data_IF_042713602918
#
_entry.id   IF_042713602918
#
_cell.length_a   1.000
_cell.length_b   1.000
_cell.length_c   1.000
_cell.angle_alpha   90.00
_cell.angle_beta   90.00
_cell.angle_gamma   90.00
#
_symmetry.space_group_name_H-M   'P 1'
#
loop_
_entity.id
_entity.type
_entity.pdbx_description
1 polymer ?
#
# COMPACT_ATOMS: atom_id res chain seq x y z
N UNK A 1 -52.12 -10.52 -39.09
CA UNK A 1 -52.02 -9.74 -38.00
C UNK A 1 -50.31 -10.07 -37.33
N UNK A 2 -49.49 -9.40 -37.63
CA UNK A 2 -48.15 -9.38 -36.90
C UNK A 2 -48.02 -8.93 -36.28
N UNK A 3 -48.19 -9.51 -34.49
CA UNK A 3 -47.32 -8.77 -33.41
C UNK A 3 -45.77 -8.33 -33.10
N UNK A 4 -45.95 -7.21 -33.35
CA UNK A 4 -44.11 -6.55 -33.09
C UNK A 4 -43.69 -6.89 -31.81
N UNK A 5 -43.02 -8.05 -31.26
CA UNK A 5 -42.21 -7.97 -30.31
C UNK A 5 -40.97 -7.00 -30.24
N UNK A 6 -41.31 -6.26 -29.31
CA UNK A 6 -40.20 -5.18 -29.21
C UNK A 6 -39.42 -5.79 -28.14
N UNK A 7 -38.06 -5.98 -28.77
CA UNK A 7 -36.95 -6.66 -28.19
C UNK A 7 -36.11 -5.11 -27.64
N UNK A 8 -36.96 -5.34 -26.04
CA UNK A 8 -36.17 -4.03 -25.12
C UNK A 8 -34.48 -4.56 -24.46
N UNK A 9 -33.45 -3.96 -25.29
CA UNK A 9 -32.16 -4.64 -25.14
C UNK A 9 -31.84 -3.90 -23.75
N UNK A 10 -31.80 -4.38 -22.20
CA UNK A 10 -31.25 -3.90 -21.33
C UNK A 10 -29.82 -3.30 -21.85
N UNK A 11 -29.58 -2.17 -21.46
CA UNK A 11 -28.50 -1.43 -21.41
C UNK A 11 -27.45 -1.55 -20.18
N UNK A 12 -26.93 -2.76 -19.96
CA UNK A 12 -26.12 -2.79 -19.22
C UNK A 12 -25.26 -1.99 -18.66
N UNK A 13 -25.58 -0.43 -18.15
CA UNK A 13 -24.22 0.36 -17.49
C UNK A 13 -23.34 -0.92 -16.88
N UNK A 14 -22.50 -0.96 -16.99
CA UNK A 14 -21.30 -0.87 -16.43
C UNK A 14 -20.44 -0.21 -15.78
N UNK A 15 -21.19 0.23 -14.38
CA UNK A 15 -20.48 1.73 -13.28
C UNK A 15 -18.83 0.91 -13.86
N UNK A 16 -17.83 1.44 -14.74
CA UNK A 16 -16.51 1.83 -14.07
C UNK A 16 -16.56 2.17 -12.74
N UNK A 17 -16.54 1.73 -12.14
CA UNK A 17 -16.04 2.12 -10.74
C UNK A 17 -14.71 3.31 -10.87
N UNK A 18 -15.13 4.17 -10.50
CA UNK A 18 -14.05 5.16 -10.42
C UNK A 18 -12.73 4.55 -10.08
N UNK A 19 -11.33 4.42 -10.34
CA UNK A 19 -10.45 3.84 -10.22
C UNK A 19 -9.66 4.73 -9.48
N UNK A 20 -10.20 4.93 -7.81
CA UNK A 20 -9.48 5.88 -7.11
C UNK A 20 -8.13 5.16 -6.57
N UNK A 21 -7.22 4.75 -6.94
CA UNK A 21 -6.25 4.71 -6.92
C UNK A 21 -5.17 5.51 -5.57
N UNK A 22 -4.59 5.27 -4.78
CA UNK A 22 -4.50 6.08 -3.83
C UNK A 22 -2.57 6.88 -3.41
N UNK A 23 -2.29 7.87 -3.78
CA UNK A 23 -1.64 8.39 -3.43
C UNK A 23 -1.24 8.33 -1.92
N UNK A 24 0.07 8.19 -1.42
CA UNK A 24 0.65 9.09 -0.15
C UNK A 24 1.23 9.86 0.08
N UNK A 25 0.64 11.68 0.06
CA UNK A 25 1.24 12.86 0.11
C UNK A 25 2.14 12.69 1.07
N UNK A 26 1.88 12.41 2.45
CA UNK A 26 2.54 11.88 3.69
C UNK A 26 3.71 11.06 3.76
N UNK A 27 4.22 10.72 2.69
CA UNK A 27 5.75 9.88 2.38
C UNK A 27 6.15 9.90 3.00
N UNK A 28 6.90 11.09 3.38
CA UNK A 28 8.09 11.82 4.20
C UNK A 28 7.50 12.61 5.13
N UNK A 29 6.31 12.09 5.73
CA UNK A 29 5.85 12.68 7.29
C UNK A 29 6.16 11.33 8.17
N UNK A 30 6.72 11.56 9.35
CA UNK A 30 6.57 10.14 10.44
C UNK A 30 6.00 10.99 11.70
N UNK A 31 5.00 10.37 12.28
CA UNK A 31 4.79 10.25 13.87
C UNK A 31 4.77 9.01 14.74
N UNK A 32 5.74 10.18 15.79
CA UNK A 32 6.05 9.00 16.93
C UNK A 32 5.77 9.20 18.09
N UNK A 33 5.07 8.68 18.68
CA UNK A 33 4.82 8.77 20.36
C UNK A 33 5.87 9.13 21.29
N UNK A 34 5.77 10.00 22.13
CA UNK A 34 6.92 9.88 23.19
C UNK A 34 7.71 9.47 24.19
N UNK A 35 6.75 8.55 24.06
CA UNK A 35 7.09 6.99 24.93
C UNK A 35 8.38 6.15 24.12
N UNK A 36 8.45 5.96 22.61
CA UNK A 36 9.45 5.62 21.91
C UNK A 36 10.91 6.64 22.50
N UNK A 37 10.97 7.35 22.45
CA UNK A 37 12.22 8.72 22.50
C UNK A 37 12.33 9.22 23.85
N UNK A 38 13.65 9.39 23.93
CA UNK A 38 14.09 10.15 25.45
C UNK A 38 14.27 11.65 25.18
N UNK A 39 14.55 12.39 23.93
CA UNK A 39 14.43 13.64 23.63
C UNK A 39 14.14 13.85 22.54
N UNK A 40 14.08 15.21 21.93
CA UNK A 40 14.04 15.12 20.50
C UNK A 40 15.14 15.15 19.70
N UNK A 41 16.28 14.79 19.92
CA UNK A 41 17.49 14.59 18.91
C UNK A 41 17.05 13.14 18.79
N UNK A 42 17.16 12.36 20.10
CA UNK A 42 16.95 11.26 19.57
C UNK A 42 15.38 10.37 18.90
N UNK A 43 14.21 11.25 19.21
CA UNK A 43 12.87 10.85 18.73
C UNK A 43 13.72 11.74 17.06
N UNK A 44 14.09 12.80 16.42
CA UNK A 44 14.06 12.70 15.11
C UNK A 44 15.39 11.95 14.77
N UNK A 45 16.39 11.18 15.54
CA UNK A 45 17.23 10.34 14.53
C UNK A 45 16.00 8.66 14.52
N UNK A 46 14.96 8.53 15.42
CA UNK A 46 14.20 7.55 15.11
C UNK A 46 13.38 7.56 14.05
N UNK A 47 12.56 8.77 14.06
CA UNK A 47 12.19 9.03 12.93
C UNK A 47 12.71 9.35 11.85
N UNK A 48 13.73 9.14 11.63
CA UNK A 48 14.12 9.29 10.36
C UNK A 48 14.81 7.73 10.10
N UNK A 49 14.46 7.11 10.61
CA UNK A 49 14.84 5.19 10.94
C UNK A 49 13.41 4.76 9.84
N UNK A 50 12.42 5.34 11.16
CA UNK A 50 10.78 4.65 10.20
C UNK A 50 10.72 4.94 9.53
N UNK A 51 11.11 6.50 8.99
CA UNK A 51 10.82 7.34 7.49
C UNK A 51 11.99 6.36 6.45
N UNK A 52 12.79 5.62 6.69
CA UNK A 52 13.95 4.67 5.69
C UNK A 52 13.00 3.59 5.39
N UNK A 53 12.46 2.75 6.57
CA UNK A 53 11.67 1.27 6.59
C UNK A 53 10.60 1.67 5.77
N UNK A 54 9.83 2.63 5.94
CA UNK A 54 8.47 4.08 5.13
C UNK A 54 9.13 3.52 3.38
N UNK A 55 10.45 4.40 3.04
CA UNK A 55 10.72 4.56 1.78
C UNK A 55 11.08 3.06 1.25
N UNK A 56 11.85 2.14 1.66
CA UNK A 56 12.12 1.38 1.86
C UNK A 56 10.94 0.10 1.13
N UNK A 57 10.19 0.13 2.29
CA UNK A 57 9.46 -0.72 2.18
C UNK A 57 9.68 -2.13 2.82
N UNK A 58 11.14 -2.15 3.48
CA UNK A 58 11.58 -2.53 4.31
C UNK A 58 12.26 -2.68 5.89
N UNK A 59 11.76 -3.28 6.65
CA UNK A 59 12.16 -3.55 7.98
C UNK A 59 13.75 -3.99 7.92
N UNK A 60 14.37 -4.51 7.07
CA UNK A 60 15.85 -4.69 7.28
C UNK A 60 16.77 -3.84 8.14
N UNK A 61 17.23 -4.66 8.91
CA UNK A 61 18.36 -4.16 9.44
C UNK A 61 20.19 -3.39 8.64
N UNK A 62 19.86 -4.17 7.29
CA UNK A 62 20.93 -3.84 6.25
C UNK A 62 20.65 -2.38 5.66
N UNK A 63 19.42 -2.00 5.69
CA UNK A 63 18.90 -0.46 5.09
C UNK A 63 19.82 0.42 5.62
N UNK A 64 19.28 0.32 6.97
CA UNK A 64 19.99 0.90 8.62
C UNK A 64 21.31 1.35 8.31
N UNK A 65 22.12 -0.11 8.42
CA UNK A 65 23.10 0.19 8.39
C UNK A 65 23.99 0.81 7.26
N UNK A 66 23.57 0.43 5.72
CA UNK A 66 24.35 1.26 4.59
C UNK A 66 24.09 2.64 4.96
N UNK A 67 23.40 3.25 5.71
CA UNK A 67 22.83 4.50 6.09
C UNK A 67 23.35 4.82 7.18
N UNK A 68 24.44 3.71 8.03
CA UNK A 68 25.30 4.56 9.32
C UNK A 68 26.59 4.09 8.82
N UNK A 69 26.73 3.86 7.73
CA UNK A 69 28.15 3.51 7.25
C UNK A 69 28.14 5.03 6.00
N UNK A 70 27.58 6.11 5.87
CA UNK A 70 27.67 6.73 5.13
C UNK A 70 27.69 8.28 6.16
N UNK A 71 27.88 7.94 7.77
CA UNK A 71 28.20 8.85 8.72
C UNK A 71 27.11 10.46 8.44
N UNK A 72 25.79 9.84 7.90
CA UNK A 72 25.16 11.60 8.16
C UNK A 72 25.07 12.05 9.03
N UNK A 73 24.66 13.04 9.01
CA UNK A 73 23.74 13.94 9.72
C UNK A 73 22.32 13.69 9.69
N UNK A 74 21.40 12.65 10.38
CA UNK A 74 20.13 12.45 10.15
C UNK A 74 19.02 13.74 10.34
N UNK A 75 19.12 14.78 11.41
CA UNK A 75 18.60 15.99 11.35
C UNK A 75 18.95 16.97 10.06
N UNK A 76 19.74 16.89 9.42
CA UNK A 76 19.84 18.07 8.64
C UNK A 76 19.27 17.52 7.25
N UNK A 77 17.94 16.76 7.30
CA UNK A 77 17.09 16.08 6.28
C UNK A 77 15.83 16.37 7.05
N UNK A 78 15.51 17.31 8.09
CA UNK A 78 14.04 17.68 8.38
C UNK A 78 14.31 19.18 8.17
N UNK A 79 12.82 19.03 7.90
CA UNK A 79 12.24 20.12 6.92
C UNK A 79 11.85 21.22 7.93
N UNK A 80 10.95 20.38 9.10
CA UNK A 80 10.10 20.80 10.02
C UNK A 80 9.67 19.73 11.32
N UNK A 81 9.28 19.93 12.38
CA UNK A 81 9.31 18.98 13.31
C UNK A 81 7.90 19.81 14.21
N UNK A 82 7.00 18.91 14.95
CA UNK A 82 6.04 19.36 16.03
C UNK A 82 5.68 18.29 16.82
N UNK A 83 5.26 18.92 18.37
CA UNK A 83 5.06 18.34 19.14
C UNK A 83 3.61 18.63 19.14
N UNK A 84 2.35 17.32 18.82
CA UNK A 84 1.22 17.48 19.33
C UNK A 84 0.72 16.02 19.82
N UNK A 85 -0.78 16.67 20.29
CA UNK A 85 -1.39 15.60 21.23
C UNK A 85 -2.24 14.55 20.44
N UNK A 86 -1.73 13.33 20.16
CA UNK A 86 -2.87 12.21 19.64
C UNK A 86 -3.15 11.41 20.99
N UNK A 87 -4.69 11.14 20.66
CA UNK A 87 -5.73 10.31 21.91
C UNK A 87 -4.86 10.51 22.95
N UNK A 88 -4.56 11.67 23.37
CA UNK A 88 -4.22 12.14 24.66
C UNK A 88 -2.91 11.69 24.96
N UNK A 89 -1.87 10.86 24.07
CA UNK A 89 -0.62 10.94 23.51
C UNK A 89 0.38 12.24 23.18
N UNK A 90 1.09 12.33 23.55
CA UNK A 90 2.47 13.32 22.80
C UNK A 90 2.89 12.42 21.70
N UNK A 91 2.73 12.97 20.41
CA UNK A 91 3.73 12.67 19.92
C UNK A 91 4.51 13.70 18.76
N UNK A 92 5.72 13.42 18.16
CA UNK A 92 6.45 14.11 17.51
C UNK A 92 5.79 13.98 16.16
N UNK A 93 5.89 14.71 15.01
CA UNK A 93 5.75 14.92 13.97
C UNK A 93 6.83 15.29 13.16
N UNK A 94 7.49 14.70 12.58
CA UNK A 94 8.18 15.49 11.52
C UNK A 94 8.29 15.07 9.97
N UNK A 95 8.61 16.14 9.39
CA UNK A 95 8.91 16.27 7.68
C UNK A 95 9.89 16.26 7.11
N UNK A 96 10.60 15.59 6.64
CA UNK A 96 11.65 15.63 6.04
C UNK A 96 11.84 16.46 4.67
N UNK A 97 12.83 17.10 4.28
CA UNK A 97 12.95 17.29 3.04
C UNK A 97 13.29 16.37 1.68
N UNK A 98 12.63 16.03 0.79
CA UNK A 98 12.87 15.26 -0.25
C UNK A 98 13.78 15.53 -1.23
N UNK A 99 14.51 16.60 -1.35
CA UNK A 99 14.58 17.55 -2.42
C UNK A 99 16.32 17.07 -2.08
N UNK A 100 16.79 17.35 -0.93
CA UNK A 100 18.09 16.84 -0.06
C UNK A 100 17.97 15.58 0.19
N UNK A 101 17.17 14.97 0.59
CA UNK A 101 17.10 13.83 0.88
C UNK A 101 17.29 12.18 0.06
N UNK A 102 16.33 12.49 -1.04
CA UNK A 102 16.66 11.74 -2.30
C UNK A 102 17.77 11.30 -2.67
N UNK A 103 18.72 12.19 -3.33
CA UNK A 103 19.85 11.61 -3.40
C UNK A 103 20.99 10.96 -2.68
N UNK A 104 20.97 11.50 -1.51
CA UNK A 104 21.61 10.84 -0.97
C UNK A 104 21.28 9.59 -0.18
N UNK A 105 20.29 9.12 -0.40
CA UNK A 105 19.41 7.60 -0.37
C UNK A 105 19.85 6.88 -1.52
N UNK A 106 19.59 7.31 -3.00
CA UNK A 106 19.72 7.00 -4.10
C UNK A 106 21.69 6.60 -4.10
N UNK A 107 22.83 7.66 -3.80
CA UNK A 107 23.73 7.00 -3.86
C UNK A 107 23.94 5.84 -2.77
N UNK A 108 23.47 5.61 -1.46
CA UNK A 108 23.34 4.97 -0.20
C UNK A 108 23.27 3.56 -0.86
N UNK A 109 22.68 3.69 -2.27
CA UNK A 109 21.82 2.34 -2.86
C UNK A 109 20.34 1.89 -2.12
N UNK A 110 19.87 2.71 -1.19
CA UNK A 110 18.46 2.57 -0.64
C UNK A 110 17.69 2.18 -2.32
N UNK A 111 17.12 1.36 -1.94
CA UNK A 111 15.91 0.79 -3.13
C UNK A 111 14.61 1.56 -2.30
N UNK A 112 14.21 2.59 -3.19
CA UNK A 112 12.83 3.52 -2.78
C UNK A 112 11.62 3.05 -3.24
N UNK A 113 10.57 3.17 -2.63
CA UNK A 113 9.28 3.05 -3.19
C UNK A 113 8.86 4.44 -3.21
N UNK A 114 8.02 5.14 -4.58
CA UNK A 114 7.48 6.23 -4.61
C UNK A 114 6.01 6.35 -3.44
N UNK A 115 5.36 7.26 -4.50
CA UNK A 115 4.11 8.29 -3.59
C UNK A 115 2.87 7.11 -3.49
N UNK A 116 3.04 6.32 -5.03
CA UNK A 116 1.68 5.44 -5.60
C UNK A 116 1.92 3.62 -4.47
N UNK A 117 1.19 3.89 -3.65
CA UNK A 117 1.38 2.67 -2.57
C UNK A 117 0.38 1.93 -2.31
N UNK A 118 0.44 0.50 -2.43
CA UNK A 118 -0.70 -0.72 -2.79
C UNK A 118 -1.71 -0.49 -1.26
N UNK A 119 -2.96 -0.51 -1.94
CA UNK A 119 -4.01 -0.95 -0.92
C UNK A 119 -4.52 -2.22 -0.78
N UNK A 120 -4.48 -2.37 0.58
CA UNK A 120 -4.49 -3.91 0.89
C UNK A 120 -5.58 -3.83 2.13
N UNK A 121 -6.80 -4.73 1.21
CA UNK A 121 -8.06 -4.99 2.18
C UNK A 121 -8.36 -5.63 3.23
N UNK A 122 -8.94 -5.39 4.27
CA UNK A 122 -8.78 -6.67 5.24
C UNK A 122 -10.38 -7.29 5.28
N UNK A 123 -10.31 -8.47 4.97
CA UNK A 123 -12.08 -8.87 5.59
C UNK A 123 -11.31 -9.78 6.76
N UNK A 124 -12.04 -8.69 8.00
CA UNK A 124 -11.66 -9.57 9.55
C UNK A 124 -12.76 -10.30 9.75
N UNK A 125 -12.87 -11.26 10.16
CA UNK A 125 -14.34 -12.65 10.89
C UNK A 125 -13.71 -12.24 12.09
N UNK A 126 -14.63 -11.96 12.84
CA UNK A 126 -14.75 -12.18 14.18
C UNK A 126 -15.86 -13.09 14.78
N UNK A 127 -15.39 -14.59 15.53
CA UNK A 127 -16.57 -15.15 16.02
C UNK A 127 -16.31 -16.02 17.61
N UNK A 128 -16.85 -14.98 18.40
CA UNK A 128 -16.57 -15.13 19.82
C UNK A 128 -17.46 -16.05 20.87
N UNK A 129 -17.83 -16.82 19.81
CA UNK A 129 -18.76 -18.04 20.45
C UNK A 129 -20.37 -17.78 21.29
N UNK A 130 -20.44 -16.27 21.55
CA UNK A 130 -21.27 -15.79 22.13
C UNK A 130 -22.53 -15.31 21.70
N UNK A 131 -22.29 -14.96 20.19
CA UNK A 131 -23.22 -14.51 18.88
C UNK A 131 -22.92 -15.01 17.93
N UNK A 132 -23.67 -14.87 16.96
CA UNK A 132 -23.33 -14.72 15.49
C UNK A 132 -22.08 -14.08 15.26
N UNK A 133 -21.34 -15.00 14.33
CA UNK A 133 -19.98 -14.41 13.66
C UNK A 133 -20.42 -13.38 12.81
N UNK A 134 -19.18 -11.97 12.67
CA UNK A 134 -19.37 -10.78 12.25
C UNK A 134 -18.47 -9.98 11.70
N UNK A 135 -18.62 -9.55 10.75
CA UNK A 135 -17.38 -8.67 10.00
C UNK A 135 -16.78 -7.47 10.74
N UNK A 136 -15.53 -7.12 10.99
CA UNK A 136 -15.09 -6.27 11.57
C UNK A 136 -15.21 -4.82 10.40
N UNK A 137 -16.19 -3.80 10.44
CA UNK A 137 -16.06 -2.70 9.61
C UNK A 137 -15.53 -1.55 10.26
N UNK A 138 -15.60 -0.19 9.41
CA UNK A 138 -15.17 0.68 9.84
C UNK A 138 -15.67 1.42 10.90
N UNK A 139 -16.79 1.48 10.71
CA UNK A 139 -17.66 2.21 11.26
C UNK A 139 -17.98 1.95 12.84
N UNK A 140 -18.15 1.58 12.98
CA UNK A 140 -18.90 0.14 14.57
C UNK A 140 -17.96 -0.73 15.23
N UNK A 141 -16.68 -0.27 15.95
CA UNK A 141 -15.95 -0.91 16.77
C UNK A 141 -16.61 -0.67 18.12
N UNK A 142 -17.43 -2.21 18.56
CA UNK A 142 -18.25 -2.70 19.40
C UNK A 142 -17.49 -2.63 20.52
N UNK A 143 -16.25 -3.13 20.42
CA UNK A 143 -15.53 -3.85 22.16
C UNK A 143 -13.70 -3.74 21.79
N UNK A 144 -13.50 -3.57 22.96
CA UNK A 144 -11.72 -3.03 22.98
C UNK A 144 -11.11 -3.96 21.58
N UNK A 145 -11.28 -4.93 21.56
CA UNK A 145 -10.50 -6.06 20.65
C UNK A 145 -10.33 -5.48 18.87
N UNK A 146 -11.62 -5.42 19.06
CA UNK A 146 -11.89 -4.46 17.62
C UNK A 146 -11.14 -2.99 17.60
N UNK A 147 -11.61 -2.22 18.74
CA UNK A 147 -10.70 -0.96 18.79
C UNK A 147 -9.33 -0.88 18.58
N UNK A 148 -8.46 -2.31 19.32
CA UNK A 148 -7.23 -1.87 18.80
C UNK A 148 -6.41 -2.89 17.68
N UNK A 149 -7.19 -3.51 17.13
CA UNK A 149 -7.42 -4.01 16.12
C UNK A 149 -7.32 -2.95 14.82
N UNK A 150 -8.03 -1.64 14.75
CA UNK A 150 -8.17 -0.74 14.11
C UNK A 150 -7.11 0.24 14.71
N UNK A 151 -6.43 0.92 15.82
CA UNK A 151 -5.62 1.65 16.07
C UNK A 151 -4.30 0.29 15.29
N UNK A 152 -4.01 -0.38 15.55
CA UNK A 152 -2.89 -1.57 15.20
C UNK A 152 -2.70 -1.28 13.63
N UNK A 153 -3.91 -1.33 12.40
CA UNK A 153 -3.71 -1.53 11.48
C UNK A 153 -3.44 0.01 10.77
N UNK A 154 -3.91 1.21 11.67
CA UNK A 154 -4.08 2.75 11.35
C UNK A 154 -2.10 2.63 11.81
N UNK A 155 -1.34 2.09 12.46
CA UNK A 155 -0.35 2.40 13.04
C UNK A 155 0.35 1.67 11.96
N UNK A 156 0.48 0.87 11.90
CA UNK A 156 1.28 -0.23 10.80
C UNK A 156 1.14 0.52 9.58
N UNK A 157 -0.04 0.56 9.33
CA UNK A 157 -0.18 1.88 7.81
C UNK A 157 0.56 3.16 7.68
N UNK A 158 0.79 3.39 8.65
CA UNK A 158 1.28 5.00 8.71
C UNK A 158 3.07 4.11 9.20
N UNK A 159 3.31 3.76 9.67
CA UNK A 159 4.67 3.09 10.34
C UNK A 159 5.23 2.21 8.62
N UNK A 160 4.25 1.92 7.94
CA UNK A 160 4.82 1.11 6.46
C UNK A 160 4.52 1.46 5.53
N UNK A 161 4.00 3.11 5.13
CA UNK A 161 3.41 3.74 4.66
C UNK A 161 2.67 3.31 3.62
N UNK A 162 1.51 2.14 3.85
CA UNK A 162 0.72 1.79 2.81
C UNK A 162 -0.91 1.63 3.43
N UNK A 163 -1.81 1.61 2.38
CA UNK A 163 -3.03 1.38 2.93
C UNK A 163 -3.49 0.12 3.93
N UNK A 164 -4.05 0.38 4.77
CA UNK A 164 -4.16 -0.77 5.11
C UNK A 164 -6.23 -0.57 6.33
N UNK A 165 -6.44 -1.31 4.77
CA UNK A 165 -7.92 -0.62 4.73
C UNK A 165 -9.28 -2.01 5.46
N UNK A 166 -9.90 -1.41 6.01
CA UNK A 166 -11.50 -2.40 6.19
C UNK A 166 -12.60 -1.59 5.61
N UNK A 167 -13.41 -2.12 4.74
CA UNK A 167 -14.98 -2.01 3.71
C UNK A 167 -15.79 -1.18 5.19
N UNK A 168 -15.98 -0.42 4.42
CA UNK A 168 -17.66 0.18 4.80
C UNK A 168 -18.96 -0.36 4.05
N UNK A 169 -18.73 -1.18 4.97
CA UNK A 169 -20.59 -2.29 4.77
C UNK A 169 -21.41 -1.47 4.63
N UNK A 170 -22.10 -1.97 3.67
CA UNK A 170 -23.91 -1.20 3.27
C UNK A 170 -24.78 -2.22 3.55
N UNK A 171 -26.14 -2.13 3.50
CA UNK A 171 -27.03 -3.09 3.86
C UNK A 171 -26.87 -4.16 2.75
N UNK A 172 -26.48 -4.17 1.99
CA UNK A 172 -26.65 -5.18 1.17
C UNK A 172 -25.20 -6.20 1.20
N UNK A 173 -24.04 -5.01 1.62
CA UNK A 173 -23.06 -6.24 2.35
C UNK A 173 -23.51 -6.92 3.34
N UNK A 174 -24.39 -6.33 4.39
CA UNK A 174 -24.44 -7.17 5.23
C UNK A 174 -24.87 -8.48 5.35
N UNK A 175 -26.05 -8.15 4.02
CA UNK A 175 -26.96 -9.40 4.13
C UNK A 175 -26.49 -10.55 3.45
N UNK A 176 -25.48 -10.18 2.36
CA UNK A 176 -24.29 -10.84 1.63
C UNK A 176 -23.27 -11.36 2.66
N UNK A 177 -22.80 -11.14 3.54
CA UNK A 177 -21.98 -11.78 4.40
C UNK A 177 -22.62 -12.97 5.38
N UNK A 178 -24.15 -12.37 5.88
CA UNK A 178 -24.48 -13.03 6.74
C UNK A 178 -25.00 -14.57 6.23
N UNK A 179 -25.20 -14.54 4.38
CA UNK A 179 -25.15 -15.94 4.07
C UNK A 179 -24.10 -17.23 4.34
N UNK A 180 -25.10 -18.71 4.70
CA UNK A 180 -24.16 -19.63 4.83
C UNK A 180 -23.69 -20.21 3.50
N UNK A 181 -23.88 -19.50 2.51
CA UNK A 181 -24.12 -20.46 1.28
C UNK A 181 -22.68 -20.50 1.10
N UNK A 182 -21.88 -22.15 0.65
CA UNK A 182 -20.98 -22.45 0.60
C UNK A 182 -20.06 -22.74 -0.83
N UNK A 183 -21.73 -21.91 -2.12
CA UNK A 183 -20.52 -21.24 -3.59
C UNK A 183 -20.24 -19.76 -3.35
N UNK A 184 -20.49 -19.12 -2.43
CA UNK A 184 -20.45 -17.77 -2.07
C UNK A 184 -19.02 -18.04 -1.53
N UNK A 185 -18.44 -16.35 -2.03
CA UNK A 185 -17.11 -16.33 -1.63
C UNK A 185 -16.84 -15.08 -1.18
N UNK A 186 -17.22 -14.47 0.31
CA UNK A 186 -17.09 -13.31 0.83
C UNK A 186 -15.54 -12.24 0.43
N UNK A 187 -14.47 -12.92 0.18
CA UNK A 187 -13.14 -12.69 0.18
C UNK A 187 -13.40 -11.91 -1.45
N UNK A 188 -14.02 -12.68 -2.49
CA UNK A 188 -14.21 -12.50 -3.79
C UNK A 188 -15.29 -11.03 -4.07
N UNK A 189 -16.36 -11.82 -3.44
CA UNK A 189 -17.44 -10.21 -3.54
C UNK A 189 -16.97 -9.16 -2.89
N UNK A 190 -15.94 -9.19 -1.82
CA UNK A 190 -15.75 -7.46 -1.37
C UNK A 190 -14.46 -6.93 -2.08
N UNK A 191 -13.19 -8.37 -2.49
CA UNK A 191 -12.61 -7.70 -3.88
C UNK A 191 -12.51 -7.14 -5.12
N UNK A 192 -14.25 -7.72 -5.48
CA UNK A 192 -15.05 -7.00 -6.97
C UNK A 192 -15.04 -5.40 -6.39
N UNK A 193 -16.18 -5.47 -5.36
CA UNK A 193 -17.03 -4.24 -5.00
C UNK A 193 -15.88 -2.97 -4.62
N UNK A 194 -14.87 -3.31 -3.86
CA UNK A 194 -13.56 -1.79 -3.34
C UNK A 194 -12.68 -1.94 -3.87
N UNK A 195 -12.03 -0.93 -4.32
CA UNK A 195 -10.73 -0.51 -5.01
C UNK A 195 -9.25 -1.90 -3.83
N UNK A 196 -8.68 -2.23 -4.29
CA UNK A 196 -7.94 -3.07 -3.79
C UNK A 196 -6.65 -3.57 -5.11
N UNK A 197 -5.24 -3.61 -4.22
CA UNK A 197 -4.50 -4.27 -4.90
C UNK A 197 -3.86 -5.60 -4.43
N UNK A 198 -4.28 -6.22 -2.94
CA UNK A 198 -4.66 -6.99 -2.55
C UNK A 198 -5.66 -7.40 -1.22
N UNK A 199 -6.34 -8.53 -1.54
CA UNK A 199 -7.47 -8.92 -0.10
C UNK A 199 -6.60 -9.78 0.91
N UNK A 200 -6.75 -9.62 2.15
CA UNK A 200 -6.47 -10.20 3.14
C UNK A 200 -8.07 -10.63 4.14
N UNK A 201 -8.58 -11.74 3.78
CA UNK A 201 -9.04 -12.60 4.91
C UNK A 201 -8.60 -13.29 6.10
N UNK A 202 -8.97 -12.60 7.42
CA UNK A 202 -8.85 -13.27 8.99
C UNK A 202 -9.84 -13.32 9.16
N UNK A 203 -9.85 -14.76 9.97
CA UNK A 203 -10.87 -15.02 10.72
C UNK A 203 -10.38 -15.52 11.97
N UNK A 204 -11.01 -14.56 13.04
CA UNK A 204 -11.05 -14.69 14.90
C UNK A 204 -11.88 -15.41 15.14
N UNK A 205 -11.42 -16.52 16.25
CA UNK A 205 -12.38 -17.71 17.01
C UNK A 205 -12.16 -18.21 17.75
N UNK A 206 -12.86 -17.97 18.66
CA UNK A 206 -12.88 -18.32 20.13
C UNK A 206 -13.14 -19.58 19.86
N UNK A 207 -12.27 -20.76 20.11
CA UNK A 207 -12.69 -22.01 20.38
C UNK A 207 -12.40 -22.64 21.48
N UNK A 208 -12.49 -21.95 22.89
CA UNK A 208 -12.72 -22.12 24.23
C UNK A 208 -12.77 -21.40 25.31
N UNK A 209 -12.32 -21.38 26.38
CA UNK A 209 -12.29 -20.23 27.57
C UNK A 209 -10.86 -19.83 27.53
N UNK A 210 -11.45 -18.70 27.00
CA UNK A 210 -10.07 -17.56 26.95
C UNK A 210 -9.09 -18.03 25.99
N UNK A 211 -9.85 -18.92 24.96
CA UNK A 211 -8.72 -19.65 23.70
C UNK A 211 -9.17 -18.98 22.56
N UNK A 212 -7.96 -18.15 21.52
CA UNK A 212 -8.89 -18.20 20.58
C UNK A 212 -7.52 -18.36 19.31
N UNK A 213 -8.40 -19.16 18.47
CA UNK A 213 -7.57 -18.85 17.00
C UNK A 213 -7.30 -18.49 15.87
N UNK A 214 -6.61 -17.91 15.50
CA UNK A 214 -6.56 -16.67 14.08
C UNK A 214 -5.98 -17.15 12.95
N UNK A 215 -7.31 -18.10 12.04
CA UNK A 215 -6.76 -18.40 10.36
C UNK A 215 -7.06 -17.39 9.60
N UNK A 216 -6.64 -18.16 8.52
CA UNK A 216 -7.50 -17.63 7.07
C UNK A 216 -5.78 -17.30 6.36
N UNK A 217 -5.83 -15.96 5.68
CA UNK A 217 -4.22 -15.72 5.07
C UNK A 217 -3.39 -15.47 6.00
N UNK A 218 -3.67 -15.20 7.30
CA UNK A 218 -2.93 -14.69 8.58
C UNK A 218 -3.52 -15.86 9.48
N UNK A 219 -2.38 -16.91 9.99
CA UNK A 219 -2.84 -17.78 10.69
C UNK A 219 -1.92 -17.92 11.97
N UNK A 220 -2.34 -17.99 13.20
CA UNK A 220 -1.75 -18.37 14.62
C UNK A 220 -1.27 -19.79 14.69
N UNK A 221 0.02 -19.87 15.01
CA UNK A 221 0.60 -21.00 15.38
C UNK A 221 0.26 -22.00 16.10
N UNK A 222 -0.42 -21.51 17.10
CA UNK A 222 -0.94 -21.88 18.40
C UNK A 222 -2.23 -21.26 19.05
N UNK A 223 -2.74 -22.31 20.02
CA UNK A 223 -3.94 -21.33 20.75
C UNK A 223 -3.56 -19.79 21.37
N UNK A 224 -4.04 -18.58 21.62
CA UNK A 224 -4.06 -17.46 22.02
C UNK A 224 -4.93 -17.29 23.11
N UNK A 225 -4.28 -16.33 23.77
CA UNK A 225 -5.08 -15.78 24.83
C UNK A 225 -5.86 -14.02 24.42
N UNK A 226 -6.81 -13.34 24.78
CA UNK A 226 -7.66 -12.05 24.80
C UNK A 226 -6.31 -11.73 24.07
N UNK A 227 -5.09 -10.94 25.20
CA UNK A 227 -4.12 -10.46 25.15
C UNK A 227 -3.38 -10.30 24.19
N UNK A 228 -3.14 -11.61 23.47
CA UNK A 228 -2.22 -11.90 22.68
C UNK A 228 -2.56 -12.24 21.32
N UNK A 229 -3.50 -11.59 20.95
CA UNK A 229 -4.67 -11.48 19.39
C UNK A 229 -3.91 -10.73 18.69
N UNK A 230 -3.90 -9.26 19.31
CA UNK A 230 -3.03 -8.69 18.75
C UNK A 230 -1.91 -8.61 18.12
N UNK A 231 -0.79 -8.76 18.89
CA UNK A 231 0.36 -8.73 19.24
C UNK A 231 0.92 -9.70 18.09
N UNK A 232 0.23 -11.47 18.03
CA UNK A 232 0.20 -12.11 17.01
C UNK A 232 -0.15 -11.36 15.69
N UNK A 233 -0.95 -10.91 15.52
CA UNK A 233 -1.55 -10.43 13.99
C UNK A 233 -0.77 -9.11 13.46
N UNK A 234 -0.01 -8.20 14.57
CA UNK A 234 0.90 -7.34 14.24
C UNK A 234 2.28 -8.16 13.36
N UNK A 235 2.67 -9.15 14.25
CA UNK A 235 3.52 -9.68 13.92
C UNK A 235 3.71 -10.63 12.66
N UNK A 236 2.45 -11.34 11.60
CA UNK A 236 1.98 -12.12 10.82
C UNK A 236 1.88 -10.91 9.69
N UNK A 237 1.29 -9.83 9.71
CA UNK A 237 0.74 -9.11 9.20
C UNK A 237 2.28 -8.34 9.04
N UNK A 238 3.24 -7.75 9.96
CA UNK A 238 4.83 -7.09 9.64
C UNK A 238 5.63 -8.06 8.41
N UNK A 239 5.10 -9.35 8.71
CA UNK A 239 5.76 -10.15 8.10
C UNK A 239 5.62 -10.27 6.42
N UNK A 240 4.13 -10.73 6.42
CA UNK A 240 3.55 -10.38 5.20
C UNK A 240 3.70 -9.08 4.19
N UNK A 241 3.67 -8.04 5.00
CA UNK A 241 4.17 -6.49 4.45
C UNK A 241 6.09 -6.71 3.98
N UNK A 242 6.74 -7.28 4.77
CA UNK A 242 8.00 -7.71 4.62
C UNK A 242 8.44 -8.11 2.98
N UNK A 243 7.38 -9.23 2.65
CA UNK A 243 7.52 -9.79 1.51
C UNK A 243 6.78 -8.65 0.39
N UNK A 244 5.60 -8.35 0.55
CA UNK A 244 4.71 -7.57 -0.64
C UNK A 244 5.28 -6.60 -1.18
N UNK A 245 5.66 -5.44 -0.12
CA UNK A 245 6.12 -4.18 -0.70
C UNK A 245 7.67 -4.54 -0.70
N UNK A 246 9.02 -4.73 -0.13
CA UNK A 246 9.77 -4.74 -0.11
C UNK A 246 10.04 -4.46 -1.46
N UNK A 247 11.79 -3.78 -1.64
CA UNK A 247 12.16 -3.87 -3.51
C UNK A 247 14.11 -4.85 -2.65
N UNK A 248 13.73 -5.68 -3.86
CA UNK A 248 15.28 -5.77 -3.44
C UNK A 248 16.34 -4.70 -3.99
N UNK A 249 17.26 -4.51 -3.11
CA UNK A 249 18.54 -4.23 -3.77
C UNK A 249 19.42 -4.45 -4.92
N UNK A 250 19.79 -4.18 -5.90
CA UNK A 250 20.80 -4.41 -6.61
C UNK A 250 21.74 -4.55 -6.00
N UNK A 251 23.02 -5.81 -6.80
CA UNK A 251 23.67 -6.21 -6.04
C UNK A 251 25.39 -5.09 -6.50
N UNK A 252 26.14 -4.87 -5.45
CA UNK A 252 26.87 -4.16 -5.86
C UNK A 252 27.51 -3.97 -7.24
N UNK A 253 27.42 -2.79 -7.86
CA UNK A 253 28.10 -2.36 -8.83
C UNK A 253 27.26 -2.38 -10.07
N UNK A 254 26.19 -3.35 -10.09
CA UNK A 254 24.97 -3.40 -11.15
C UNK A 254 24.36 -2.24 -11.16
N UNK A 255 23.92 -2.30 -12.57
CA UNK A 255 23.01 -1.19 -13.33
C UNK A 255 21.63 -1.43 -12.96
N UNK A 256 20.79 -0.52 -13.07
CA UNK A 256 19.49 -0.83 -13.10
C UNK A 256 18.83 -1.82 -14.50
N UNK A 257 17.72 -2.06 -14.57
CA UNK A 257 17.58 -2.60 -16.29
C UNK A 257 16.97 -1.62 -16.84
N UNK A 258 16.99 -1.43 -18.48
CA UNK A 258 16.97 -0.59 -19.22
C UNK A 258 15.17 -1.39 -20.16
N UNK A 259 14.46 -0.39 -19.92
CA UNK A 259 12.77 -0.79 -20.60
C UNK A 259 12.69 0.58 -21.39
N UNK A 260 12.14 0.18 -22.51
CA UNK A 260 10.75 0.58 -23.10
C UNK A 260 9.45 0.99 -22.23
N UNK A 261 9.51 1.90 -22.21
CA UNK A 261 7.74 2.32 -21.34
C UNK A 261 6.69 2.54 -22.27
N UNK A 262 5.74 1.83 -22.88
CA UNK A 262 4.92 2.39 -24.35
C UNK A 262 3.50 2.97 -23.54
N UNK A 263 3.76 4.04 -23.46
CA UNK A 263 1.91 4.71 -22.86
C UNK A 263 0.93 4.94 -23.89
N UNK A 264 -0.18 4.20 -24.17
CA UNK A 264 -1.21 4.93 -24.69
C UNK A 264 -2.66 5.46 -24.20
N UNK A 265 -3.46 5.89 -25.22
CA UNK A 265 -4.61 6.38 -24.86
C UNK A 265 -4.88 8.09 -24.69
N UNK A 266 -3.68 8.49 -24.92
CA UNK A 266 -3.83 10.35 -24.82
C UNK A 266 -4.52 10.80 -25.93
N UNK A 267 -5.14 11.91 -25.87
CA UNK A 267 -6.23 12.71 -26.21
C UNK A 267 -5.74 13.66 -26.72
N UNK A 268 -4.74 14.76 -25.50
CA UNK A 268 -4.64 15.88 -25.82
C UNK A 268 -3.26 16.29 -24.96
N UNK A 269 -2.53 17.46 -25.30
CA UNK A 269 -1.25 17.56 -24.65
C UNK A 269 -1.28 17.79 -23.60
N UNK A 270 -2.51 18.06 -22.26
CA UNK A 270 -2.73 18.08 -21.46
C UNK A 270 -2.46 17.04 -20.94
N UNK A 271 -3.19 15.65 -21.78
CA UNK A 271 -2.76 14.29 -20.86
C UNK A 271 -1.19 13.82 -20.63
N UNK A 272 -0.19 14.24 -21.94
CA UNK A 272 1.04 14.15 -21.67
C UNK A 272 1.82 15.03 -20.56
N UNK A 273 0.86 15.68 -20.65
CA UNK A 273 1.65 16.80 -18.86
C UNK A 273 1.37 15.82 -18.05
N UNK A 274 0.36 15.25 -17.37
CA UNK A 274 -0.44 14.61 -16.57
C UNK A 274 0.33 13.10 -16.64
N UNK A 275 0.79 12.65 -17.62
CA UNK A 275 1.97 11.73 -17.71
C UNK A 275 3.14 11.99 -17.33
N UNK A 276 3.54 12.97 -17.34
CA UNK A 276 4.92 13.18 -17.25
C UNK A 276 5.10 13.76 -15.42
N UNK A 277 4.25 14.34 -14.80
CA UNK A 277 3.94 14.15 -13.34
C UNK A 277 3.33 12.92 -13.06
N UNK A 278 3.16 12.21 -13.87
CA UNK A 278 2.84 10.86 -12.90
C UNK A 278 4.19 9.78 -13.01
N UNK A 279 4.66 9.97 -14.14
CA UNK A 279 6.19 9.24 -14.28
C UNK A 279 7.22 9.86 -13.21
N UNK A 280 7.19 11.04 -12.75
CA UNK A 280 7.71 11.98 -12.08
C UNK A 280 7.55 11.56 -10.63
N UNK A 281 6.58 11.40 -9.99
CA UNK A 281 6.50 10.43 -8.81
C UNK A 281 6.52 9.06 -8.99
N UNK A 282 6.89 8.37 -9.82
CA UNK A 282 7.84 6.89 -9.90
C UNK A 282 9.10 7.11 -9.18
N UNK A 283 8.83 6.33 -8.60
CA UNK A 283 10.68 6.67 -7.98
C UNK A 283 11.66 5.26 -8.70
N UNK A 284 11.26 4.29 -8.90
CA UNK A 284 12.00 3.05 -9.66
C UNK A 284 12.32 3.98 -10.85
N UNK A 285 12.06 4.65 -11.40
CA UNK A 285 12.77 5.47 -12.80
C UNK A 285 13.98 6.12 -12.65
N UNK A 286 15.19 6.07 -12.35
CA UNK A 286 16.88 6.76 -13.06
C UNK A 286 16.42 7.68 -13.75
N UNK A 287 16.35 7.74 -15.04
CA UNK A 287 16.01 8.50 -16.53
C UNK A 287 15.05 7.92 -17.38
N UNK A 288 14.29 9.17 -18.38
CA UNK A 288 14.02 8.79 -19.18
C UNK A 288 14.28 9.59 -20.37
N UNK A 289 14.35 9.09 -21.78
CA UNK A 289 14.61 9.93 -23.00
C UNK A 289 13.39 9.63 -23.91
N UNK A 290 12.79 10.12 -24.62
CA UNK A 290 11.89 10.11 -25.52
C UNK A 290 12.38 9.40 -26.49
N UNK A 291 11.50 7.93 -26.88
CA UNK A 291 11.80 6.90 -28.05
C UNK A 291 11.13 7.52 -29.14
N UNK A 292 9.93 7.42 -29.04
CA UNK A 292 8.53 8.11 -30.43
C UNK A 292 7.28 8.73 -29.60
N UNK A 293 7.09 9.30 -30.23
CA UNK A 293 5.78 10.00 -30.04
C UNK A 293 4.73 10.11 -30.86
N UNK A 294 3.48 9.84 -31.36
CA UNK A 294 2.30 9.86 -31.39
C UNK A 294 0.89 10.78 -30.79
N UNK A 295 0.23 10.67 -31.75
CA UNK A 295 -0.90 11.45 -31.23
C UNK A 295 -1.62 10.85 -29.83
N UNK A 296 -1.62 9.35 -30.36
CA UNK A 296 -2.68 8.59 -29.02
C UNK A 296 -1.68 7.71 -27.81
N UNK A 297 -0.35 7.34 -28.19
CA UNK A 297 0.78 7.23 -27.69
C UNK A 297 2.44 7.77 -27.33
N UNK A 298 2.89 7.51 -26.56
CA UNK A 298 4.41 7.56 -26.23
C UNK A 298 4.91 6.29 -26.01
N UNK A 299 6.08 6.80 -25.98
CA UNK A 299 7.23 5.55 -25.79
C UNK A 299 8.79 6.28 -25.35
N UNK A 300 9.01 5.77 -24.11
CA UNK A 300 10.19 6.37 -23.13
C UNK A 300 11.19 5.15 -23.57
N UNK A 301 12.56 5.44 -23.71
CA UNK A 301 13.52 4.35 -22.94
C UNK A 301 14.00 4.92 -21.62
N UNK A 302 13.53 3.96 -20.07
CA UNK A 302 13.49 4.47 -19.16
C UNK A 302 14.52 3.21 -18.46
N UNK A 303 15.86 4.46 -17.77
CA UNK A 303 16.57 3.25 -16.72
C UNK A 303 15.95 3.11 -15.81
N UNK A 304 15.70 2.49 -15.03
CA UNK A 304 15.62 2.06 -13.51
C UNK A 304 17.14 2.03 -13.29
N UNK A 305 16.70 2.39 -11.49
CA UNK A 305 17.21 2.63 -9.84
C UNK A 305 17.82 1.02 -9.77
N UNK A 306 16.29 0.11 -9.81
CA UNK A 306 16.10 -1.04 -9.59
C UNK A 306 16.21 -2.05 -11.03
N UNK A 307 14.81 -3.45 -10.68
CA UNK A 307 14.42 -3.95 -11.71
C UNK A 307 13.48 -3.60 -12.09
N UNK A 308 12.72 -4.28 -13.36
CA UNK A 308 11.20 -3.73 -13.60
C UNK A 308 10.59 -4.61 -12.99
N UNK A 309 10.96 -5.63 -12.28
CA UNK A 309 9.97 -5.78 -10.68
C UNK A 309 9.37 -5.07 -9.59
N UNK A 310 10.45 -4.11 -9.12
CA UNK A 310 10.16 -2.59 -8.85
C UNK A 310 9.20 -1.88 -9.20
N UNK A 311 9.59 -1.39 -10.19
CA UNK A 311 8.68 -0.79 -11.10
C UNK A 311 7.35 -1.01 -10.87
N UNK A 312 7.37 -2.10 -11.39
CA UNK A 312 5.78 -3.19 -11.36
C UNK A 312 4.95 -2.81 -10.25
N UNK A 313 6.01 -2.86 -8.96
CA UNK A 313 5.58 -2.78 -7.96
C UNK A 313 5.02 -1.35 -6.87
N UNK A 314 5.68 -0.58 -7.89
CA UNK A 314 5.12 0.64 -7.72
C UNK A 314 4.25 1.47 -8.70
N UNK A 315 4.00 0.43 -9.54
CA UNK A 315 2.67 0.94 -10.89
C UNK A 315 0.86 0.71 -10.52
N UNK A 316 1.35 -0.92 -9.45
CA UNK A 316 0.12 -1.33 -9.08
C UNK A 316 -0.89 -0.44 -8.47
N UNK A 317 -0.49 0.60 -7.58
CA UNK A 317 -1.27 1.57 -7.09
C UNK A 317 -1.69 2.99 -8.07
N UNK A 318 -0.97 3.09 -8.81
CA UNK A 318 -0.82 4.52 -10.00
C UNK A 318 -2.68 4.48 -10.68
N UNK A 319 -3.10 5.75 -10.24
CA UNK A 319 -4.47 5.98 -10.57
C UNK A 319 -4.68 6.06 -12.34
N UNK A 320 -3.74 6.94 -12.83
CA UNK A 320 -3.09 6.96 -14.18
C UNK A 320 -3.19 6.87 -15.32
N UNK A 321 -2.30 5.51 -14.76
CA UNK A 321 -0.96 4.70 -15.54
C UNK A 321 -1.23 2.73 -14.90
N UNK A 322 -2.24 2.48 -15.89
CA UNK A 322 -2.54 1.23 -15.73
C UNK A 322 -2.06 0.18 -16.60
N UNK A 323 -1.04 -0.80 -15.83
CA UNK A 323 -0.54 -1.54 -16.49
C UNK A 323 -1.23 -2.95 -17.17
N UNK A 324 -0.73 -2.85 -18.42
CA UNK A 324 -1.17 -4.06 -18.84
C UNK A 324 -0.24 -4.90 -19.60
N UNK A 325 0.46 -4.73 -19.77
CA UNK A 325 1.83 -6.21 -20.40
C UNK A 325 2.99 -5.90 -20.09
N UNK A 326 4.13 -6.94 -19.82
CA UNK A 326 5.48 -6.76 -19.99
C UNK A 326 5.60 -7.28 -21.23
N UNK A 327 6.25 -7.15 -22.02
CA UNK A 327 6.94 -8.13 -22.99
C UNK A 327 8.09 -8.46 -22.83
N UNK A 328 8.70 -9.12 -22.56
CA UNK A 328 9.95 -9.91 -21.80
C UNK A 328 11.23 -9.77 -22.74
N UNK A 329 10.64 -10.31 -24.03
CA UNK A 329 11.68 -10.42 -25.21
C UNK A 329 12.04 -8.78 -25.56
N UNK A 330 11.36 -8.03 -25.75
CA UNK A 330 11.48 -6.75 -25.80
C UNK A 330 11.56 -5.44 -24.86
N UNK A 331 11.48 -6.28 -23.73
CA UNK A 331 11.56 -5.14 -22.70
C UNK A 331 10.90 -4.14 -22.87
N UNK A 332 9.48 -4.38 -23.42
CA UNK A 332 8.56 -3.37 -23.68
C UNK A 332 7.66 -3.35 -22.46
N UNK A 333 7.37 -2.48 -21.36
CA UNK A 333 5.80 -2.26 -20.30
C UNK A 333 5.35 -1.44 -21.33
N UNK A 334 4.32 -2.06 -21.54
CA UNK A 334 2.60 -1.45 -22.11
C UNK A 334 1.70 -0.69 -20.75
N UNK A 335 1.85 0.72 -20.92
CA UNK A 335 0.89 1.21 -20.16
C UNK A 335 -0.79 1.56 -20.87
N UNK A 336 -1.71 2.01 -19.82
CA UNK A 336 -2.84 2.57 -20.80
C UNK A 336 -3.22 4.04 -19.57
N UNK A 337 -3.06 5.13 -20.17
CA UNK A 337 -3.59 6.21 -19.21
C UNK A 337 -5.00 6.18 -19.11
N UNK A 338 -5.36 6.74 -17.50
CA UNK A 338 -6.88 6.59 -17.65
C UNK A 338 -7.08 8.22 -17.51
N UNK A 339 -8.04 8.46 -18.57
CA UNK A 339 -8.57 9.81 -18.35
C UNK A 339 -9.22 9.62 -16.67
#
# INVERSE_FOLDING_TARGET
>A
MINKFCFFTALVFSIIGSVHAKELPSLFEVSLPSAHYTNTNDGLNKAFNLLITKLSGSRSASDLWKIGDTKLNKIDFVSSYALNLVNGQETLFVEFNRETLLPVLRKAGIPLIGYTRPVILFLIKIDTGEAAPFYLDVNNPSDELQSNLQFTLKDLASERGVYLELPSFDLEDQNFLQQTNILLSPKQYIAEKFYNDAVLSIEISRVGINQWLVGGDLNSASLLQDDEIVGVLTKELQLFLDNFIAVEPLAPGASGDEILLSIKGLDSFEDFLVVEEELAKIFAIKSKAFHSFDRSQIEYKAQLFQTTASLLKELRGNSKLLFKQLNQEEQTLYLEYLN
#
